data_IF_740713936021
#
_entry.id   IF_740713936021
#
_cell.length_a   1.000
_cell.length_b   1.000
_cell.length_c   1.000
_cell.angle_alpha   90.00
_cell.angle_beta   90.00
_cell.angle_gamma   90.00
#
_symmetry.space_group_name_H-M   'P 1'
#
loop_
_entity.id
_entity.type
_entity.pdbx_description
1 polymer ?
#
# COMPACT_ATOMS: atom_id res chain seq x y z
N UNK A 1 -33.96 -14.05 -6.32
CA UNK A 1 -34.08 -13.69 -5.47
C UNK A 1 -33.65 -13.59 -3.96
N UNK A 2 -33.35 -14.92 -4.02
CA UNK A 2 -32.32 -14.97 -2.41
C UNK A 2 -30.80 -14.39 -2.31
N UNK A 3 -30.40 -14.45 -3.25
CA UNK A 3 -29.08 -13.81 -3.83
C UNK A 3 -28.33 -12.75 -3.83
N UNK A 4 -29.86 -11.59 -3.69
CA UNK A 4 -29.55 -10.49 -3.85
C UNK A 4 -29.70 -10.05 -1.97
N UNK A 5 -30.64 -10.94 -1.33
CA UNK A 5 -30.95 -10.21 -0.21
C UNK A 5 -29.54 -11.22 0.77
N UNK A 6 -29.02 -11.58 0.16
CA UNK A 6 -27.70 -12.14 0.48
C UNK A 6 -26.85 -11.54 0.77
N UNK A 7 -26.64 -11.32 -0.57
CA UNK A 7 -25.66 -9.82 -0.87
C UNK A 7 -25.67 -8.67 0.12
N UNK A 8 -26.85 -8.17 -0.04
CA UNK A 8 -27.28 -6.92 0.44
C UNK A 8 -26.85 -7.10 2.08
N UNK A 9 -27.48 -8.06 2.49
CA UNK A 9 -26.68 -8.15 4.21
C UNK A 9 -25.65 -8.25 4.52
N UNK A 10 -24.55 -9.17 3.54
CA UNK A 10 -23.35 -9.16 3.73
C UNK A 10 -22.65 -7.78 3.14
N UNK A 11 -23.05 -7.19 3.05
CA UNK A 11 -22.74 -6.09 2.57
C UNK A 11 -22.88 -5.01 3.30
N UNK A 12 -24.07 -5.18 4.25
CA UNK A 12 -24.53 -4.16 5.13
C UNK A 12 -23.50 -4.51 6.63
N UNK A 13 -23.79 -6.07 6.80
CA UNK A 13 -22.59 -6.37 7.83
C UNK A 13 -21.66 -6.15 7.77
N UNK A 14 -20.51 -6.16 5.99
CA UNK A 14 -18.76 -5.88 5.86
C UNK A 14 -19.14 -4.22 6.35
N UNK A 15 -20.39 -3.47 5.71
CA UNK A 15 -20.48 -1.78 5.85
C UNK A 15 -20.31 -1.35 7.46
N UNK A 16 -20.88 -2.22 8.50
CA UNK A 16 -21.28 -2.09 9.99
C UNK A 16 -19.94 -2.42 10.51
N UNK A 17 -19.01 -3.16 10.18
CA UNK A 17 -17.53 -3.79 10.76
C UNK A 17 -16.57 -2.92 10.33
N UNK A 18 -16.40 -2.64 8.62
CA UNK A 18 -15.80 -1.61 8.26
C UNK A 18 -15.71 -0.23 9.26
N UNK A 19 -17.22 0.43 9.28
CA UNK A 19 -17.11 1.56 10.30
C UNK A 19 -17.16 1.64 11.51
N UNK A 20 -17.17 0.44 12.22
CA UNK A 20 -16.90 0.41 13.39
C UNK A 20 -15.71 0.31 13.85
N UNK A 21 -14.65 -0.33 13.17
CA UNK A 21 -13.25 -0.58 13.10
C UNK A 21 -12.48 1.00 12.43
N UNK A 22 -13.37 1.96 12.09
CA UNK A 22 -13.00 3.61 11.43
C UNK A 22 -13.46 3.92 12.42
N UNK A 23 -14.53 3.50 13.21
CA UNK A 23 -14.59 4.52 14.40
C UNK A 23 -13.69 4.35 15.22
N UNK A 24 -13.63 2.64 15.73
CA UNK A 24 -12.81 2.56 16.79
C UNK A 24 -11.42 3.51 16.15
N UNK A 25 -10.73 2.99 14.79
CA UNK A 25 -9.52 3.72 14.84
C UNK A 25 -9.37 5.48 14.97
N UNK A 26 -10.47 5.93 14.94
CA UNK A 26 -10.99 7.25 15.03
C UNK A 26 -10.80 7.18 16.47
N UNK A 27 -11.17 6.95 17.11
CA UNK A 27 -11.07 6.65 18.77
C UNK A 27 -10.22 6.84 19.29
N UNK A 28 -9.38 5.71 18.55
CA UNK A 28 -7.72 5.30 19.53
C UNK A 28 -6.76 5.83 18.80
N UNK A 29 -7.01 6.45 17.25
CA UNK A 29 -5.29 6.60 16.62
C UNK A 29 -5.72 8.38 15.94
N UNK A 30 -7.22 8.87 15.84
CA UNK A 30 -7.22 9.82 15.68
C UNK A 30 -7.31 10.80 16.15
N UNK A 31 -6.15 11.37 16.79
CA UNK A 31 -5.67 12.59 18.10
C UNK A 31 -6.62 13.98 17.56
N UNK A 32 -7.63 13.81 18.49
CA UNK A 32 -9.09 14.97 17.79
C UNK A 32 -8.76 16.58 18.93
N UNK A 33 -7.21 16.79 18.89
CA UNK A 33 -6.68 17.56 20.01
C UNK A 33 -7.46 17.44 21.33
N UNK A 34 -6.84 17.79 22.64
CA UNK A 34 -7.09 18.51 24.14
C UNK A 34 -7.52 20.01 23.79
N UNK A 35 -8.74 20.40 23.84
CA UNK A 35 -9.46 21.43 23.97
C UNK A 35 -8.50 22.60 24.27
N UNK A 36 -7.49 22.41 24.42
CA UNK A 36 -6.28 23.77 24.74
C UNK A 36 -5.95 24.09 23.73
N UNK A 37 -6.53 25.58 23.81
CA UNK A 37 -5.68 26.47 22.85
C UNK A 37 -5.66 26.24 21.45
N UNK A 38 -6.12 25.96 20.19
CA UNK A 38 -5.68 26.53 19.01
C UNK A 38 -5.42 27.56 18.90
N UNK A 39 -3.82 28.29 19.25
CA UNK A 39 -3.53 29.40 18.83
C UNK A 39 -3.64 29.74 17.34
N UNK A 40 -5.08 31.16 17.50
CA UNK A 40 -5.34 31.63 16.04
C UNK A 40 -4.60 32.23 15.41
N UNK A 41 -2.83 31.94 15.94
CA UNK A 41 -1.73 33.27 15.56
C UNK A 41 -1.63 32.47 14.00
N UNK A 42 -1.81 31.14 13.46
CA UNK A 42 -0.85 30.57 12.32
C UNK A 42 -2.28 30.74 11.25
N UNK A 43 -2.47 32.27 10.63
CA UNK A 43 -2.64 32.28 9.35
C UNK A 43 -1.53 31.68 8.12
N UNK A 44 -2.80 30.91 7.37
CA UNK A 44 -1.86 30.09 6.17
C UNK A 44 -0.70 29.29 6.40
N UNK A 45 -0.49 28.65 7.18
CA UNK A 45 0.94 28.05 7.46
C UNK A 45 1.00 26.55 6.81
N UNK A 46 1.89 26.27 6.39
CA UNK A 46 2.45 24.97 5.28
C UNK A 46 2.19 24.13 6.11
N UNK A 47 1.91 23.92 7.55
CA UNK A 47 1.27 22.78 8.08
C UNK A 47 -0.48 22.85 7.73
N UNK A 48 -1.16 24.25 7.61
CA UNK A 48 -2.73 23.66 7.34
C UNK A 48 -2.28 23.36 5.70
N UNK A 49 -1.77 23.52 4.95
CA UNK A 49 -1.82 22.84 3.91
C UNK A 49 -1.63 21.67 3.47
N UNK A 50 -0.28 21.20 4.23
CA UNK A 50 -0.21 19.68 4.55
C UNK A 50 -1.71 19.06 4.83
N UNK A 51 -1.86 19.49 6.15
CA UNK A 51 -3.26 18.99 7.14
C UNK A 51 -4.10 18.36 5.91
N UNK A 52 -4.47 19.54 5.34
CA UNK A 52 -6.21 19.04 4.24
C UNK A 52 -5.43 18.48 3.56
N UNK A 53 -4.41 18.14 2.75
CA UNK A 53 -3.56 17.46 1.75
C UNK A 53 -4.05 15.62 2.10
N UNK A 54 -3.76 15.71 3.68
CA UNK A 54 -3.67 14.20 4.41
C UNK A 54 -5.18 14.13 4.55
N UNK A 55 -6.08 14.99 5.19
CA UNK A 55 -7.52 14.74 5.20
C UNK A 55 -8.30 14.61 4.07
N UNK A 56 -7.93 14.63 2.74
CA UNK A 56 -8.08 14.73 1.30
C UNK A 56 -7.89 13.14 1.21
N UNK A 57 -6.45 12.76 1.45
CA UNK A 57 -5.93 11.21 1.27
C UNK A 57 -6.21 10.33 2.08
N UNK A 58 -6.93 10.73 3.65
CA UNK A 58 -7.29 9.78 4.10
C UNK A 58 -9.13 9.58 4.49
N UNK A 59 -9.88 10.69 3.46
CA UNK A 59 -11.09 10.31 3.28
C UNK A 59 -10.97 9.14 1.75
N UNK A 60 -10.01 9.26 1.02
CA UNK A 60 -10.29 8.37 0.00
C UNK A 60 -9.82 6.72 0.24
N UNK A 61 -8.80 7.03 1.45
CA UNK A 61 -8.37 5.50 1.47
C UNK A 61 -9.73 5.02 2.89
N UNK A 62 -10.05 5.85 3.56
CA UNK A 62 -11.48 5.24 3.91
C UNK A 62 -12.29 4.74 2.67
N UNK A 63 -13.18 5.69 2.02
CA UNK A 63 -13.89 5.48 0.59
C UNK A 63 -13.29 3.85 -0.26
N UNK A 64 -12.00 4.35 -0.25
CA UNK A 64 -11.14 2.59 -0.75
C UNK A 64 -11.44 1.43 -0.08
N UNK A 65 -11.28 1.92 1.25
CA UNK A 65 -11.64 0.15 2.33
C UNK A 65 -13.23 0.11 2.60
N UNK A 66 -13.60 1.06 2.35
CA UNK A 66 -15.45 0.76 2.37
C UNK A 66 -15.61 -0.08 1.44
N UNK A 67 -15.34 0.28 0.03
CA UNK A 67 -16.14 0.40 -1.53
C UNK A 67 -15.02 -0.93 -1.85
N UNK A 68 -14.25 -1.61 -1.21
CA UNK A 68 -13.43 -2.19 -1.98
C UNK A 68 -14.40 -3.86 -1.88
N UNK A 69 -14.89 -4.40 -1.19
CA UNK A 69 -15.55 -5.86 -1.27
C UNK A 69 -16.71 -5.78 -1.96
N UNK A 70 -17.21 -4.48 -1.97
CA UNK A 70 -19.03 -4.02 -3.26
C UNK A 70 -18.13 -4.19 -4.11
N UNK A 71 -17.18 -3.66 -4.36
CA UNK A 71 -16.42 -3.63 -6.26
C UNK A 71 -16.37 -5.06 -6.35
N UNK A 72 -15.34 -5.72 -5.70
CA UNK A 72 -14.93 -7.10 -5.93
C UNK A 72 -16.19 -7.79 -5.84
N UNK A 73 -16.81 -7.57 -5.30
CA UNK A 73 -18.12 -8.59 -5.43
C UNK A 73 -18.90 -8.66 -6.97
N UNK A 74 -19.08 -7.05 -7.15
CA UNK A 74 -20.22 -6.95 -8.31
C UNK A 74 -19.14 -7.01 -9.60
N UNK A 75 -17.80 -7.15 -9.23
CA UNK A 75 -16.53 -6.99 -10.60
C UNK A 75 -16.79 -8.50 -10.38
N UNK A 76 -16.55 -9.66 -9.23
CA UNK A 76 -17.15 -10.86 -9.64
C UNK A 76 -18.29 -11.58 -9.88
N UNK A 77 -19.22 -11.25 -9.98
CA UNK A 77 -20.67 -11.25 -10.08
C UNK A 77 -20.60 -11.01 -11.84
N UNK A 78 -20.40 -9.97 -12.17
CA UNK A 78 -20.56 -9.23 -13.59
C UNK A 78 -19.55 -10.17 -14.84
N UNK A 79 -17.87 -10.98 -14.11
CA UNK A 79 -17.33 -11.80 -14.77
C UNK A 79 -18.17 -12.89 -14.71
N UNK A 80 -19.08 -13.53 -14.31
CA UNK A 80 -19.50 -14.56 -14.63
C UNK A 80 -20.71 -15.07 -15.88
N UNK A 81 -21.29 -13.79 -16.17
CA UNK A 81 -21.58 -13.32 -17.15
C UNK A 81 -21.22 -13.09 -18.82
N UNK A 82 -20.27 -13.08 -18.57
CA UNK A 82 -19.98 -12.81 -20.36
C UNK A 82 -18.41 -13.14 -20.70
N UNK A 83 -17.81 -14.59 -21.88
CA UNK A 83 -17.30 -14.75 -21.96
C UNK A 83 -15.99 -14.20 -22.62
N UNK A 84 -16.27 -13.17 -23.09
CA UNK A 84 -15.25 -12.18 -23.85
C UNK A 84 -14.23 -11.64 -23.13
N UNK A 85 -14.42 -11.30 -21.02
CA UNK A 85 -14.33 -10.68 -20.30
C UNK A 85 -12.49 -11.01 -20.20
N UNK A 86 -11.59 -9.89 -19.85
CA UNK A 86 -10.44 -9.97 -19.45
C UNK A 86 -10.28 -9.29 -18.60
N UNK A 87 -9.32 -8.90 -18.04
CA UNK A 87 -8.45 -7.85 -16.51
C UNK A 87 -7.23 -7.74 -16.86
N UNK A 88 -6.90 -6.37 -16.53
CA UNK A 88 -5.59 -5.93 -16.72
C UNK A 88 -4.50 -6.38 -15.24
N UNK A 89 -3.65 -7.92 -15.61
CA UNK A 89 -3.15 -7.78 -13.66
C UNK A 89 -1.69 -7.16 -14.54
N UNK A 90 -1.20 -6.31 -13.72
CA UNK A 90 0.16 -5.44 -13.32
C UNK A 90 1.15 -6.46 -12.69
N UNK A 91 1.88 -7.62 -13.14
CA UNK A 91 2.30 -8.29 -12.46
C UNK A 91 4.00 -8.57 -12.25
N UNK A 92 4.62 -7.79 -11.27
CA UNK A 92 6.37 -7.76 -11.65
C UNK A 92 6.73 -9.46 -11.90
N UNK A 93 7.70 -9.48 -13.11
CA UNK A 93 7.79 -10.43 -13.98
C UNK A 93 8.91 -10.31 -14.55
N UNK A 94 9.76 -11.87 -14.07
CA UNK A 94 11.44 -11.99 -14.95
C UNK A 94 10.37 -12.51 -16.30
N UNK A 95 11.47 -12.06 -17.42
CA UNK A 95 11.06 -12.64 -18.48
C UNK A 95 12.58 -12.63 -19.62
N UNK A 96 12.52 -13.46 -20.48
CA UNK A 96 13.26 -13.71 -21.00
C UNK A 96 13.00 -14.36 -22.71
N UNK A 97 13.88 -13.43 -23.71
CA UNK A 97 13.43 -13.80 -25.05
C UNK A 97 14.67 -14.18 -25.67
N UNK A 98 14.47 -15.46 -26.36
CA UNK A 98 15.70 -16.47 -27.10
C UNK A 98 15.52 -16.12 -28.09
N UNK A 99 15.92 -15.55 -28.87
CA UNK A 99 16.00 -15.02 -30.02
C UNK A 99 16.64 -16.09 -31.10
N UNK A 100 17.22 -17.58 -30.47
CA UNK A 100 17.81 -18.86 -31.19
C UNK A 100 16.37 -19.57 -31.85
N UNK A 101 15.02 -19.61 -30.93
CA UNK A 101 13.71 -19.75 -30.67
C UNK A 101 13.06 -19.24 -32.24
N UNK A 102 13.43 -18.12 -32.07
CA UNK A 102 12.58 -17.73 -33.38
C UNK A 102 12.94 -17.84 -34.90
N UNK A 103 12.46 -18.08 -35.30
CA UNK A 103 12.04 -18.50 -37.10
C UNK A 103 12.27 -16.75 -37.81
N UNK A 104 13.45 -17.15 -38.74
CA UNK A 104 13.83 -15.58 -39.43
C UNK A 104 14.33 -14.46 -38.56
N UNK A 105 15.33 -14.87 -37.39
CA UNK A 105 16.09 -14.07 -36.90
C UNK A 105 17.05 -14.66 -36.62
N UNK A 106 18.18 -13.41 -37.53
CA UNK A 106 19.48 -13.44 -38.01
C UNK A 106 19.90 -12.86 -36.10
N UNK A 107 20.94 -14.22 -35.34
CA UNK A 107 21.73 -13.87 -34.49
C UNK A 107 23.11 -13.51 -34.24
N UNK A 108 23.20 -13.17 -35.95
CA UNK A 108 25.38 -13.24 -36.00
C UNK A 108 25.11 -11.88 -35.23
N UNK A 109 26.61 -11.92 -34.25
CA UNK A 109 26.99 -10.84 -33.68
C UNK A 109 26.78 -10.95 -32.39
N UNK A 110 25.65 -11.41 -31.52
CA UNK A 110 25.79 -11.60 -30.32
C UNK A 110 26.15 -13.25 -29.83
N UNK A 111 27.14 -12.96 -28.49
CA UNK A 111 27.48 -14.02 -27.95
C UNK A 111 26.24 -15.08 -27.50
N UNK A 112 25.61 -14.53 -26.37
CA UNK A 112 24.42 -15.28 -25.90
C UNK A 112 23.07 -14.63 -26.43
N UNK A 113 22.49 -15.10 -27.70
CA UNK A 113 20.80 -14.04 -28.06
C UNK A 113 20.11 -14.02 -27.35
N UNK A 114 19.64 -13.83 -26.35
CA UNK A 114 18.62 -14.05 -25.15
C UNK A 114 18.63 -12.00 -24.66
N UNK A 115 17.43 -11.87 -24.52
CA UNK A 115 17.70 -10.64 -23.90
C UNK A 115 16.45 -11.42 -22.91
N UNK A 116 17.24 -10.39 -21.38
CA UNK A 116 15.81 -10.41 -20.29
C UNK A 116 16.04 -10.01 -19.54
N UNK A 117 15.26 -9.67 -18.74
CA UNK A 117 14.98 -8.86 -17.71
C UNK A 117 14.18 -8.49 -16.75
N UNK A 118 13.85 -7.88 -16.19
CA UNK A 118 12.51 -7.85 -14.85
C UNK A 118 11.75 -6.44 -15.17
N UNK A 119 10.27 -6.61 -15.62
CA UNK A 119 9.34 -5.37 -15.20
C UNK A 119 8.43 -5.98 -14.84
N UNK A 120 7.50 -4.63 -14.67
CA UNK A 120 5.90 -4.93 -14.67
C UNK A 120 5.59 -5.24 -16.17
N UNK A 121 5.39 -6.45 -15.73
CA UNK A 121 4.16 -7.10 -17.12
C UNK A 121 2.50 -7.14 -16.67
N UNK A 122 2.16 -6.20 -17.81
CA UNK A 122 0.43 -6.28 -17.45
C UNK A 122 -0.11 -7.50 -18.52
N UNK A 123 -0.64 -8.24 -17.53
CA UNK A 123 -1.06 -9.52 -18.16
C UNK A 123 -3.03 -9.38 -18.70
N UNK A 124 -3.45 -9.18 -19.77
CA UNK A 124 -5.33 -9.60 -20.22
C UNK A 124 -5.30 -10.84 -19.73
N UNK A 125 -5.69 -11.23 -18.29
CA UNK A 125 -6.14 -12.57 -18.36
C UNK A 125 -7.89 -12.73 -17.78
N UNK A 126 -8.31 -13.59 -17.79
CA UNK A 126 -9.85 -13.84 -17.00
C UNK A 126 -9.73 -15.16 -15.91
N UNK A 127 -8.58 -15.12 -15.63
CA UNK A 127 -8.63 -15.83 -14.04
C UNK A 127 -9.07 -15.16 -12.81
N UNK A 128 -10.19 -15.75 -12.76
CA UNK A 128 -10.66 -15.50 -10.97
C UNK A 128 -9.69 -15.40 -9.83
N UNK A 129 -8.57 -16.20 -9.67
CA UNK A 129 -7.89 -16.27 -8.89
C UNK A 129 -6.49 -15.01 -9.19
N UNK A 130 -5.92 -14.93 -10.51
CA UNK A 130 -5.50 -13.40 -10.43
C UNK A 130 -5.91 -12.04 -9.76
N UNK A 131 -7.40 -12.23 -10.21
CA UNK A 131 -8.52 -11.12 -9.87
C UNK A 131 -8.81 -11.03 -8.00
N UNK A 132 -8.89 -12.11 -7.53
CA UNK A 132 -8.50 -12.11 -5.81
C UNK A 132 -7.14 -11.66 -5.62
N UNK A 133 -6.14 -12.57 -6.07
CA UNK A 133 -4.94 -12.54 -5.58
C UNK A 133 -4.57 -10.68 -5.51
N UNK A 134 -4.38 -10.21 -6.76
CA UNK A 134 -4.55 -8.69 -7.39
C UNK A 134 -4.99 -7.68 -6.57
N UNK A 135 -6.36 -7.98 -6.14
CA UNK A 135 -7.34 -7.30 -5.29
C UNK A 135 -6.81 -7.36 -4.02
N UNK A 136 -6.47 -8.75 -3.10
CA UNK A 136 -6.25 -8.67 -2.32
C UNK A 136 -4.84 -8.03 -1.76
N UNK A 137 -4.26 -7.77 -2.68
CA UNK A 137 -3.11 -7.30 -2.58
C UNK A 137 -3.08 -5.85 -2.66
N UNK A 138 -3.66 -5.38 -3.82
CA UNK A 138 -4.34 -3.73 -3.61
C UNK A 138 -4.61 -3.54 -2.28
N UNK A 139 -5.62 -3.84 -1.84
CA UNK A 139 -6.26 -3.88 -0.38
C UNK A 139 -4.95 -3.58 0.54
N UNK A 140 -4.38 -4.59 0.67
CA UNK A 140 -3.61 -4.44 2.00
C UNK A 140 -2.73 -3.39 1.69
N UNK A 141 -2.09 -3.41 0.43
CA UNK A 141 -1.23 -1.81 0.50
C UNK A 141 -2.06 -0.67 0.56
N UNK A 142 -3.80 -0.90 0.54
CA UNK A 142 -4.26 0.74 0.71
C UNK A 142 -4.26 0.82 2.17
N UNK A 143 -4.46 -0.71 2.96
CA UNK A 143 -4.52 -0.52 4.66
C UNK A 143 -3.35 -0.07 5.01
N UNK A 144 -1.90 -0.25 4.31
CA UNK A 144 -0.55 0.38 4.82
C UNK A 144 -0.56 1.48 4.45
N UNK A 145 -1.34 2.35 3.41
CA UNK A 145 -1.02 3.47 3.19
C UNK A 145 -2.16 4.25 3.99
N UNK A 146 -3.00 3.90 3.94
CA UNK A 146 -4.29 4.28 5.31
C UNK A 146 -3.70 4.28 6.96
N UNK A 147 -2.96 3.58 7.27
CA UNK A 147 -2.26 3.45 8.96
C UNK A 147 -0.97 4.92 8.61
N UNK A 148 -0.08 5.05 7.71
CA UNK A 148 0.92 6.07 7.47
C UNK A 148 -0.16 7.26 7.22
N UNK A 149 -1.17 7.38 6.01
CA UNK A 149 -1.63 8.73 6.77
C UNK A 149 -2.15 9.32 7.57
N UNK A 150 -2.66 8.20 8.51
CA UNK A 150 -3.50 8.65 9.51
C UNK A 150 -2.12 8.84 10.96
N UNK A 151 -0.79 8.08 10.76
CA UNK A 151 0.26 8.71 11.45
C UNK A 151 0.66 9.85 11.42
N UNK A 152 0.69 10.15 9.96
CA UNK A 152 1.40 11.87 9.46
C UNK A 152 0.43 12.81 9.78
N UNK A 153 -0.77 12.30 9.79
CA UNK A 153 -1.76 13.57 9.96
C UNK A 153 -1.56 13.76 11.38
N UNK A 154 -1.64 12.53 12.31
CA UNK A 154 -1.56 12.73 14.09
C UNK A 154 -0.49 13.76 13.90
N UNK A 155 0.93 13.84 13.36
CA UNK A 155 2.15 14.41 13.75
C UNK A 155 1.74 16.03 13.08
N UNK A 156 1.27 16.29 12.20
CA UNK A 156 0.89 17.72 11.86
C UNK A 156 -0.14 17.96 12.94
N UNK A 157 -1.11 17.55 13.37
CA UNK A 157 -1.85 17.99 14.35
C UNK A 157 -1.39 18.25 15.68
N UNK A 158 -0.21 17.54 16.12
CA UNK A 158 0.80 17.70 16.94
C UNK A 158 1.47 19.23 17.01
N UNK A 159 1.81 19.33 15.84
CA UNK A 159 2.73 20.29 15.62
C UNK A 159 1.82 21.62 15.55
N UNK A 160 0.71 21.54 15.23
CA UNK A 160 -0.43 23.03 14.85
C UNK A 160 -0.78 23.52 16.26
N UNK A 161 -0.76 22.18 17.51
CA UNK A 161 -1.29 22.76 19.07
C UNK A 161 0.06 23.14 19.58
N UNK A 162 1.40 23.04 19.03
CA UNK A 162 2.36 23.72 19.61
C UNK A 162 3.23 22.43 20.55
N UNK A 163 2.72 21.12 20.13
CA UNK A 163 3.40 20.21 21.03
C UNK A 163 4.10 19.44 19.41
N UNK A 164 5.42 20.11 19.85
CA UNK A 164 6.48 19.73 18.26
C UNK A 164 7.25 18.58 19.01
N UNK A 165 7.65 18.79 19.95
CA UNK A 165 8.89 17.39 20.64
C UNK A 165 7.57 16.80 21.25
N UNK A 166 7.09 15.81 21.14
CA UNK A 166 6.57 14.65 22.18
C UNK A 166 6.89 13.23 21.72
N UNK A 167 6.93 12.88 23.08
CA UNK A 167 7.03 11.24 23.41
C UNK A 167 5.84 10.26 22.17
N UNK A 168 5.04 11.24 21.64
CA UNK A 168 3.79 10.46 21.21
C UNK A 168 3.93 10.61 19.44
N UNK A 169 4.90 11.69 19.23
CA UNK A 169 5.56 12.51 17.79
C UNK A 169 6.52 11.33 17.68
N UNK A 170 7.68 10.80 18.51
CA UNK A 170 8.70 9.77 18.16
C UNK A 170 8.06 8.67 17.71
N UNK A 171 7.15 8.22 19.12
CA UNK A 171 6.66 6.79 18.89
C UNK A 171 5.88 6.76 17.62
N UNK A 172 4.97 7.90 17.07
CA UNK A 172 4.71 7.32 15.53
C UNK A 172 5.97 7.63 14.42
N UNK A 173 6.50 8.24 14.47
CA UNK A 173 7.71 8.39 13.26
C UNK A 173 8.21 6.67 13.37
N UNK A 174 8.59 5.89 14.70
CA UNK A 174 8.95 4.95 14.90
C UNK A 174 8.01 3.84 14.50
N UNK A 175 6.70 4.12 14.39
CA UNK A 175 6.01 2.82 13.82
C UNK A 175 5.61 2.97 12.34
N UNK A 176 6.60 4.23 11.85
CA UNK A 176 5.65 4.48 10.31
C UNK A 176 7.23 4.00 10.02
N UNK A 177 8.60 4.12 10.01
CA UNK A 177 9.85 3.31 9.92
C UNK A 177 9.31 1.63 10.46
N UNK A 178 9.32 1.18 11.49
CA UNK A 178 9.17 -0.17 11.13
C UNK A 178 7.80 -1.07 9.93
N UNK A 179 6.95 -0.51 9.76
CA UNK A 179 6.19 -0.49 8.65
C UNK A 179 6.51 -0.57 7.42
N UNK A 180 7.36 0.68 7.18
CA UNK A 180 8.46 0.45 5.77
C UNK A 180 9.21 -0.41 5.70
N UNK A 181 9.64 -0.80 6.78
CA UNK A 181 10.73 -2.01 6.66
C UNK A 181 9.82 -3.22 6.25
N UNK A 182 8.61 -3.74 7.39
CA UNK A 182 7.84 -4.46 6.97
C UNK A 182 7.51 -5.04 5.74
N UNK A 183 7.10 -3.62 5.22
CA UNK A 183 6.58 -3.57 3.87
C UNK A 183 7.96 -3.74 2.75
N UNK A 184 8.45 -3.15 3.06
CA UNK A 184 9.72 -3.49 1.85
C UNK A 184 10.19 -5.29 1.96
N UNK A 185 9.93 -5.67 2.91
CA UNK A 185 10.65 -6.81 2.85
C UNK A 185 9.15 -8.24 2.32
N UNK A 186 7.79 -8.01 2.69
CA UNK A 186 7.14 -8.48 2.53
C UNK A 186 6.41 -8.62 0.77
N UNK A 187 6.46 -7.06 0.40
CA UNK A 187 5.96 -6.65 -0.92
C UNK A 187 6.82 -7.95 -2.23
N UNK A 188 7.86 -7.62 -1.96
CA UNK A 188 8.71 -9.01 -2.95
C UNK A 188 8.54 -10.11 -2.31
N UNK A 189 8.19 -10.63 -1.63
CA UNK A 189 7.80 -12.31 -0.73
C UNK A 189 6.75 -12.11 -1.83
N UNK A 190 5.58 -11.65 -1.91
CA UNK A 190 4.10 -11.37 -2.37
C UNK A 190 4.64 -11.59 -3.82
N UNK A 191 5.66 -11.00 -4.01
CA UNK A 191 5.46 -10.61 -5.72
C UNK A 191 6.05 -11.79 -6.38
N UNK A 192 7.09 -12.35 -5.66
CA UNK A 192 7.59 -14.18 -5.68
C UNK A 192 6.78 -15.18 -5.88
N UNK A 193 6.05 -15.21 -4.37
CA UNK A 193 5.34 -16.30 -4.49
C UNK A 193 3.68 -16.20 -5.29
N UNK A 194 3.49 -15.03 -4.79
CA UNK A 194 2.09 -14.75 -5.14
C UNK A 194 1.86 -14.19 -7.13
N UNK A 195 2.57 -13.53 -7.49
CA UNK A 195 2.93 -13.66 -8.58
C UNK A 195 3.55 -14.52 -9.29
N UNK A 196 4.24 -15.31 -9.02
CA UNK A 196 5.03 -16.37 -9.25
C UNK A 196 4.31 -17.50 -9.39
N UNK A 197 3.07 -17.82 -8.39
CA UNK A 197 2.16 -18.78 -8.92
C UNK A 197 1.12 -18.64 -10.08
N UNK A 198 0.75 -17.21 -10.25
CA UNK A 198 0.48 -17.23 -11.47
C UNK A 198 0.88 -17.23 -12.61
N UNK A 199 1.94 -16.50 -12.66
CA UNK A 199 3.51 -16.50 -14.17
C UNK A 199 3.80 -18.08 -14.40
N UNK A 200 3.83 -18.89 -13.52
CA UNK A 200 3.78 -20.42 -13.89
C UNK A 200 2.67 -21.27 -14.77
N UNK A 201 1.18 -20.42 -14.66
CA UNK A 201 -0.12 -21.53 -15.34
C UNK A 201 0.38 -21.01 -17.02
N UNK A 202 0.89 -19.58 -17.08
CA UNK A 202 0.46 -19.01 -18.50
C UNK A 202 2.15 -19.64 -19.59
N UNK A 203 1.47 -20.61 -20.45
CA UNK A 203 1.91 -21.48 -20.81
C UNK A 203 2.16 -20.58 -22.57
N UNK A 204 3.05 -20.40 -23.36
CA UNK A 204 3.33 -20.27 -24.33
C UNK A 204 3.67 -21.58 -25.11
N UNK A 205 2.92 -20.77 -27.02
CA UNK A 205 2.98 -21.94 -27.58
C UNK A 205 4.71 -22.10 -28.10
N UNK A 206 5.28 -20.75 -28.16
CA UNK A 206 6.79 -21.40 -28.27
C UNK A 206 7.76 -20.93 -26.86
N UNK A 207 8.80 -21.71 -27.53
CA UNK A 207 9.84 -21.81 -25.89
C UNK A 207 10.76 -20.28 -25.81
N UNK A 208 10.53 -19.34 -27.23
CA UNK A 208 11.24 -18.44 -27.61
C UNK A 208 10.95 -17.18 -25.91
N UNK A 209 9.31 -17.40 -25.74
CA UNK A 209 9.23 -16.15 -24.96
C UNK A 209 8.85 -17.64 -23.40
N UNK A 210 9.62 -16.90 -22.00
CA UNK A 210 9.15 -16.89 -21.10
C UNK A 210 9.55 -16.40 -19.80
N UNK A 211 8.40 -16.47 -18.97
CA UNK A 211 8.16 -15.42 -18.27
C UNK A 211 8.60 -16.37 -16.73
N UNK A 212 9.14 -15.84 -15.44
CA UNK A 212 9.56 -16.65 -14.35
C UNK A 212 8.99 -15.22 -12.86
N UNK A 213 9.38 -15.92 -12.23
CA UNK A 213 9.04 -15.04 -10.93
C UNK A 213 9.84 -14.06 -10.31
N UNK A 214 9.76 -12.83 -10.63
CA UNK A 214 11.12 -12.02 -10.17
C UNK A 214 10.78 -11.58 -8.41
N UNK A 215 11.96 -10.83 -7.99
CA UNK A 215 12.28 -10.86 -6.83
C UNK A 215 13.37 -9.76 -7.26
N UNK A 216 12.53 -8.84 -6.24
CA UNK A 216 13.45 -7.47 -6.38
C UNK A 216 13.50 -6.77 -4.57
N UNK A 217 14.68 -6.85 -3.94
CA UNK A 217 14.42 -6.16 -2.88
C UNK A 217 14.55 -4.56 -2.71
N UNK A 218 13.57 -3.81 -2.21
CA UNK A 218 13.91 -2.25 -2.37
C UNK A 218 14.44 -1.76 -1.02
N UNK A 219 16.30 -2.18 -1.41
CA UNK A 219 17.13 -1.17 -0.11
C UNK A 219 16.56 0.16 -0.11
N UNK A 220 16.40 0.82 -0.61
CA UNK A 220 15.98 2.07 -0.42
C UNK A 220 15.26 2.29 0.50
N UNK A 221 14.32 1.64 0.56
CA UNK A 221 12.87 1.61 1.26
C UNK A 221 13.60 1.43 2.96
N UNK A 222 14.21 0.12 2.85
CA UNK A 222 14.49 -0.46 4.10
C UNK A 222 15.18 0.70 4.87
N UNK A 223 16.55 1.31 4.12
CA UNK A 223 17.22 1.94 4.93
C UNK A 223 16.47 3.12 5.13
N UNK A 224 15.67 3.74 4.36
CA UNK A 224 14.50 4.68 4.69
C UNK A 224 13.59 4.28 6.13
N UNK A 225 13.58 3.50 6.20
CA UNK A 225 12.76 2.85 7.61
C UNK A 225 13.34 2.71 8.73
N UNK A 226 14.50 2.50 8.18
CA UNK A 226 15.81 2.77 9.56
C UNK A 226 16.07 3.80 9.96
N UNK A 227 16.38 5.23 8.90
CA UNK A 227 16.20 6.27 9.28
C UNK A 227 14.98 6.91 9.85
N UNK A 228 14.10 6.62 10.02
CA UNK A 228 12.81 6.63 10.67
C UNK A 228 13.29 6.60 11.91
N UNK A 229 13.53 5.42 12.19
CA UNK A 229 13.95 4.49 13.45
C UNK A 229 14.87 5.64 14.21
N UNK A 230 15.67 5.82 13.63
CA UNK A 230 17.10 6.33 14.43
C UNK A 230 16.54 7.97 14.20
N UNK A 231 15.58 8.63 14.04
CA UNK A 231 14.90 10.08 13.69
C UNK A 231 14.24 9.99 14.82
N UNK A 232 13.26 8.82 14.87
CA UNK A 232 12.28 8.48 16.35
C UNK A 232 13.07 8.30 18.03
N UNK A 233 14.31 8.00 17.48
CA UNK A 233 14.86 8.18 19.19
C UNK A 233 15.61 9.43 19.45
N UNK A 234 16.43 9.94 18.06
CA UNK A 234 16.65 11.35 18.60
C UNK A 234 15.29 12.47 18.71
N UNK A 235 14.47 12.19 18.33
CA UNK A 235 13.29 13.29 18.64
C UNK A 235 12.80 12.68 20.24
N UNK A 236 12.90 11.04 20.55
CA UNK A 236 12.36 11.00 21.99
C UNK A 236 13.53 11.43 22.68
N UNK A 237 14.59 12.05 22.40
CA UNK A 237 15.46 12.31 23.86
C UNK A 237 15.78 13.97 23.40
N UNK A 238 15.08 14.69 22.81
CA UNK A 238 14.91 16.10 22.43
C UNK A 238 13.39 16.26 23.20
N UNK A 239 12.65 15.40 23.07
CA UNK A 239 11.77 15.52 24.32
C UNK A 239 12.21 15.56 25.45
N UNK A 240 12.46 14.39 26.37
CA UNK A 240 12.73 14.33 27.42
C UNK A 240 13.82 15.63 27.61
N UNK A 241 14.69 15.88 27.01
CA UNK A 241 15.30 17.20 27.50
C UNK A 241 14.45 18.41 27.37
N UNK A 242 13.48 18.32 26.83
CA UNK A 242 12.38 19.65 27.03
C UNK A 242 11.73 19.62 27.84
N UNK A 243 11.07 18.47 28.15
CA UNK A 243 10.39 18.51 29.42
C UNK A 243 11.41 18.44 30.84
N UNK A 244 12.42 18.25 30.61
CA UNK A 244 13.17 17.95 31.79
C UNK A 244 13.40 19.75 32.08
N UNK A 245 13.62 20.47 30.81
CA UNK A 245 13.99 22.11 31.27
C UNK A 245 12.60 22.90 31.79
N UNK A 246 11.36 22.40 31.00
CA UNK A 246 9.90 22.82 31.49
C UNK A 246 10.17 22.53 32.84
N UNK A 247 10.57 21.60 33.54
CA UNK A 247 9.97 20.94 34.78
C UNK A 247 11.58 21.98 36.20
N UNK A 248 12.31 22.71 35.44
CA UNK A 248 13.66 23.49 36.18
C UNK A 248 13.31 24.74 35.97
N UNK A 249 12.42 25.40 35.40
CA UNK A 249 11.54 26.76 35.94
C UNK A 249 10.55 26.86 36.20
#
# INVERSE_FOLDING_TARGET
MDSIFILGTALLAYIFVVVKISLYVKKKYIWQGDNKLINNTAKWSFTGIVKRTLDFFLAIFYAIVILWLPVLVVMAISQQQVDTWGFDVPAYAGYSFDFNQLQNVDVSGLRHPEISGKSIITFDTSSLYAWYLFAATQFISAMVALFVVIQIRAMVMSLQSGLSFSTENASRIKRIGIVTIIWNIITPLNQYYSWGAFIKEIVFNTRAIQFYPAFELNVLGLVIGLLLMVLSGLLNEAAQISREQELTI
#
